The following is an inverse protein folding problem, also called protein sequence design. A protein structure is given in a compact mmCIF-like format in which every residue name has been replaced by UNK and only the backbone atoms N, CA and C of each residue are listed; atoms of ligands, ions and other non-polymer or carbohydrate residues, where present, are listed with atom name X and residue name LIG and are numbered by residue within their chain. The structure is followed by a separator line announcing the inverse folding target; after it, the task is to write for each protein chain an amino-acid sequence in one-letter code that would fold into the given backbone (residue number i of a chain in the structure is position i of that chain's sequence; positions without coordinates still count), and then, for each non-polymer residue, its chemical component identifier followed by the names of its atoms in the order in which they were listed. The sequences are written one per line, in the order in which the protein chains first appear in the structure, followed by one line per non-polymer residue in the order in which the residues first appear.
data_IF_347329716150
#
_entry.id   IF_347329716150
#
_cell.length_a   1.000
_cell.length_b   1.000
_cell.length_c   1.000
_cell.angle_alpha   90.00
_cell.angle_beta   90.00
_cell.angle_gamma   90.00
#
_symmetry.space_group_name_H-M   'P 1'
#
loop_
_entity.id
_entity.type
_entity.pdbx_description
1 polymer ?
#
# COMPACT_ATOMS: atom_id res chain seq x y z
N UNK A 1 -10.38 31.53 -21.22
CA UNK A 1 -11.76 30.52 -20.57
C UNK A 1 -11.73 29.36 -21.28
N UNK A 2 -10.56 28.40 -21.15
CA UNK A 2 -10.52 27.26 -21.80
C UNK A 2 -11.10 26.25 -20.73
N UNK A 3 -12.08 25.71 -20.89
CA UNK A 3 -12.92 24.67 -20.47
C UNK A 3 -11.87 23.59 -20.20
N UNK A 4 -11.17 23.05 -19.44
CA UNK A 4 -10.45 21.85 -19.08
C UNK A 4 -11.27 20.63 -19.69
N UNK A 5 -11.13 20.09 -20.81
CA UNK A 5 -12.34 18.71 -21.06
C UNK A 5 -11.72 18.11 -19.95
N UNK A 6 -12.69 16.87 -19.02
CA UNK A 6 -11.76 16.09 -18.13
C UNK A 6 -11.18 15.13 -18.76
N UNK A 7 -10.46 14.66 -18.13
CA UNK A 7 -9.62 13.46 -18.58
C UNK A 7 -10.46 12.36 -18.58
N UNK A 8 -10.71 11.83 -19.27
CA UNK A 8 -11.16 10.11 -19.41
C UNK A 8 -10.68 9.07 -19.69
N UNK A 9 -10.62 8.12 -18.88
CA UNK A 9 -9.51 6.82 -19.40
C UNK A 9 -10.59 5.67 -19.24
N UNK A 10 -10.54 5.01 -20.22
CA UNK A 10 -11.07 3.81 -20.56
C UNK A 10 -9.97 2.62 -20.03
N UNK A 11 -11.22 1.61 -19.64
CA UNK A 11 -10.11 0.46 -18.90
C UNK A 11 -10.89 -0.82 -20.13
N UNK A 12 -9.64 -2.33 -20.02
CA UNK A 12 -10.09 -3.03 -20.39
C UNK A 12 -11.68 -4.12 -20.14
N UNK A 13 -12.12 -3.92 -21.65
CA UNK A 13 -13.59 -4.47 -21.38
C UNK A 13 -13.67 -6.03 -21.35
N UNK A 14 -14.63 -6.28 -20.43
CA UNK A 14 -14.90 -7.28 -20.02
C UNK A 14 -15.56 -8.70 -21.00
N UNK A 15 -14.83 -9.80 -21.12
CA UNK A 15 -15.25 -11.09 -22.37
C UNK A 15 -16.66 -11.05 -22.67
N UNK A 16 -17.42 -10.85 -21.80
CA UNK A 16 -18.94 -10.53 -22.68
C UNK A 16 -19.59 -9.19 -23.10
N UNK A 17 -18.34 -8.53 -23.70
CA UNK A 17 -18.69 -7.44 -24.26
C UNK A 17 -19.48 -5.70 -23.24
N UNK A 18 -19.49 -6.51 -21.77
CA UNK A 18 -20.50 -5.61 -20.84
C UNK A 18 -19.46 -5.20 -19.82
N UNK A 19 -18.89 -3.73 -19.52
CA UNK A 19 -18.60 -2.74 -18.24
C UNK A 19 -17.09 -3.21 -18.67
N UNK A 20 -16.63 -3.22 -17.28
CA UNK A 20 -15.03 -3.24 -16.82
C UNK A 20 -15.08 -4.58 -16.65
N UNK A 21 -13.90 -5.33 -17.02
CA UNK A 21 -12.88 -6.46 -17.15
C UNK A 21 -12.77 -6.56 -15.71
N UNK A 22 -12.11 -5.37 -14.98
CA UNK A 22 -11.85 -5.18 -13.59
C UNK A 22 -12.93 -5.83 -12.44
N UNK A 23 -13.71 -5.04 -12.92
CA UNK A 23 -15.45 -4.64 -11.49
C UNK A 23 -15.33 -3.10 -11.38
N UNK A 24 -16.20 -2.58 -11.02
CA UNK A 24 -16.44 -1.20 -10.44
C UNK A 24 -15.32 -0.46 -10.04
N UNK A 25 -14.72 0.53 -10.00
CA UNK A 25 -13.83 1.42 -9.19
C UNK A 25 -14.33 1.33 -8.03
N UNK A 26 -13.45 1.22 -6.73
CA UNK A 26 -13.26 0.73 -5.29
C UNK A 26 -12.43 2.34 -4.94
N UNK A 27 -11.34 2.60 -5.53
CA UNK A 27 -10.88 3.90 -5.17
C UNK A 27 -9.70 4.21 -6.20
N UNK A 28 -9.19 4.99 -6.10
CA UNK A 28 -7.64 5.84 -6.73
C UNK A 28 -7.17 6.40 -6.00
N UNK A 29 -5.76 6.54 -5.94
CA UNK A 29 -4.79 7.46 -5.60
C UNK A 29 -3.54 7.84 -6.80
N UNK A 30 -3.06 9.21 -6.75
CA UNK A 30 -1.86 9.47 -7.61
C UNK A 30 -0.70 8.45 -7.01
N UNK A 31 0.48 8.35 -7.72
CA UNK A 31 1.40 7.68 -7.43
C UNK A 31 2.47 7.28 -8.31
N UNK A 32 3.80 8.36 -8.13
CA UNK A 32 4.97 8.57 -8.80
C UNK A 32 4.11 9.61 -9.68
N UNK A 33 5.08 10.38 -10.43
CA UNK A 33 4.83 11.07 -11.69
C UNK A 33 3.86 11.08 -12.77
N UNK A 34 2.41 10.96 -12.75
CA UNK A 34 1.54 11.36 -14.28
C UNK A 34 1.41 9.17 -14.32
N UNK A 35 1.08 8.83 -12.83
CA UNK A 35 0.66 7.64 -12.65
C UNK A 35 -0.53 7.79 -11.73
N UNK A 36 -1.61 6.98 -11.85
CA UNK A 36 -2.89 6.68 -11.32
C UNK A 36 -2.69 5.45 -10.38
N UNK A 37 -2.78 4.94 -9.35
CA UNK A 37 -3.36 3.48 -8.73
C UNK A 37 -4.66 3.86 -9.08
N UNK A 38 -5.26 2.39 -9.50
CA UNK A 38 -6.66 2.51 -9.53
C UNK A 38 -7.03 0.89 -8.81
N UNK A 39 -8.12 1.14 -7.55
CA UNK A 39 -8.62 -0.65 -7.56
C UNK A 39 -9.79 -0.64 -7.96
N UNK A 40 -10.13 -2.12 -8.14
CA UNK A 40 -11.10 -2.51 -8.85
C UNK A 40 -11.70 -3.53 -8.09
N UNK A 41 -13.19 -3.91 -7.87
CA UNK A 41 -13.99 -4.42 -7.22
C UNK A 41 -13.98 -5.98 -7.04
N UNK A 42 -13.13 -6.18 -8.93
CA UNK A 42 -13.29 -7.84 -9.15
C UNK A 42 -11.86 -8.16 -8.23
N UNK A 43 -11.16 -7.94 -7.33
CA UNK A 43 -9.39 -7.63 -6.63
C UNK A 43 -8.74 -7.12 -7.50
N UNK A 44 -8.49 -6.46 -8.40
CA UNK A 44 -7.23 -5.85 -9.00
C UNK A 44 -7.30 -4.27 -8.56
N UNK A 45 -5.60 -4.50 -9.07
CA UNK A 45 -5.15 -2.87 -8.52
C UNK A 45 -4.08 -2.83 -9.80
N UNK A 46 -4.80 -1.60 -10.53
CA UNK A 46 -3.89 -1.32 -11.74
C UNK A 46 -3.22 0.07 -11.49
N UNK A 47 -1.38 0.17 -12.38
CA UNK A 47 -1.05 1.21 -12.48
C UNK A 47 -1.88 2.12 -13.94
N UNK A 48 -2.09 2.83 -13.87
CA UNK A 48 -2.67 3.92 -15.73
C UNK A 48 -1.54 5.25 -15.48
N UNK A 49 -1.16 5.66 -16.73
CA UNK A 49 -0.37 6.52 -17.17
C UNK A 49 -1.65 7.63 -17.41
N UNK A 50 -1.20 8.65 -16.85
CA UNK A 50 -2.02 10.21 -17.17
C UNK A 50 -1.31 10.69 -17.82
N UNK A 51 -0.15 10.98 -18.64
CA UNK A 51 0.38 11.58 -19.22
C UNK A 51 0.27 11.48 -20.70
N UNK A 52 0.21 12.45 -21.40
CA UNK A 52 -0.65 12.81 -22.68
C UNK A 52 -0.27 11.90 -23.98
N UNK A 53 1.00 10.90 -23.80
CA UNK A 53 1.57 9.90 -24.88
C UNK A 53 0.93 9.06 -24.87
N UNK A 54 0.96 8.38 -23.90
CA UNK A 54 0.11 7.14 -23.54
C UNK A 54 -0.96 6.90 -22.08
N UNK A 55 -1.73 8.25 -22.25
CA UNK A 55 -2.73 8.66 -21.47
C UNK A 55 -3.86 7.31 -21.51
N UNK A 56 -4.05 6.58 -20.45
CA UNK A 56 -5.34 5.60 -20.36
C UNK A 56 -4.05 4.17 -20.35
N UNK A 57 -2.75 3.86 -20.64
CA UNK A 57 -1.90 2.77 -20.63
C UNK A 57 -2.17 2.16 -19.32
N UNK A 58 -2.27 0.87 -19.63
CA UNK A 58 -2.53 -0.05 -18.42
C UNK A 58 -1.09 -0.77 -17.95
N UNK A 59 -0.43 0.57 -17.23
CA UNK A 59 1.53 -0.15 -17.36
C UNK A 59 1.05 -1.67 -16.21
N UNK A 60 0.30 -1.19 -15.37
CA UNK A 60 0.36 -2.57 -14.68
C UNK A 60 -1.35 -3.16 -14.49
N UNK A 61 -1.46 -4.12 -14.55
CA UNK A 61 -2.60 -4.79 -14.15
C UNK A 61 -2.81 -5.97 -13.25
N UNK A 62 -2.81 -6.63 -12.00
CA UNK A 62 -2.44 -7.63 -11.05
C UNK A 62 -4.08 -7.78 -10.04
N UNK A 63 -4.23 -9.21 -10.20
CA UNK A 63 -5.65 -9.48 -9.77
C UNK A 63 -4.50 -10.00 -7.96
N UNK A 64 -5.06 -9.36 -7.23
CA UNK A 64 -4.37 -9.73 -5.71
C UNK A 64 -5.52 -10.59 -5.01
N UNK A 65 -6.62 -10.31 -4.97
CA UNK A 65 -8.13 -10.84 -3.87
C UNK A 65 -8.48 -11.96 -5.31
N UNK A 66 -9.19 -12.81 -4.92
CA UNK A 66 -9.62 -13.85 -6.12
C UNK A 66 -11.35 -13.44 -5.86
N UNK A 67 -11.31 -12.98 -5.09
CA UNK A 67 -12.88 -12.39 -5.24
C UNK A 67 -12.97 -10.64 -5.33
N UNK A 68 -13.19 -10.04 -3.63
CA UNK A 68 -13.50 -8.75 -3.80
C UNK A 68 -12.10 -8.20 -3.94
N UNK A 69 -12.06 -6.49 -3.96
CA UNK A 69 -11.44 -5.45 -3.31
C UNK A 69 -12.50 -4.84 -3.07
N UNK A 70 -12.42 -4.58 -1.31
CA UNK A 70 -13.06 -3.38 -0.89
C UNK A 70 -12.55 -2.18 -0.33
N UNK A 71 -11.31 -2.03 -0.23
CA UNK A 71 -10.48 -0.90 0.12
C UNK A 71 -8.95 -1.22 -0.60
N UNK A 72 -8.20 0.16 -0.75
CA UNK A 72 -6.84 0.03 -1.08
C UNK A 72 -6.37 1.36 -0.55
N UNK A 73 -5.12 1.62 0.24
CA UNK A 73 -4.15 2.89 0.38
C UNK A 73 -2.94 2.73 0.16
N UNK A 74 -2.48 3.54 -0.67
CA UNK A 74 -1.49 3.57 -0.65
C UNK A 74 -0.23 4.29 0.15
N UNK A 75 1.01 4.51 0.07
CA UNK A 75 1.71 4.71 1.43
C UNK A 75 3.09 5.12 0.33
N UNK A 76 3.19 6.53 -0.04
CA UNK A 76 4.46 6.98 -0.88
C UNK A 76 6.26 6.82 -0.33
N UNK A 77 6.22 6.82 1.01
CA UNK A 77 7.38 6.66 1.78
C UNK A 77 8.09 5.36 1.65
N UNK A 78 7.34 4.24 1.52
CA UNK A 78 7.71 3.29 1.31
C UNK A 78 7.64 2.79 0.24
N UNK A 79 6.68 3.06 -0.82
CA UNK A 79 6.09 2.84 -2.70
C UNK A 79 5.27 1.33 -2.33
N UNK A 80 4.17 1.17 -1.40
CA UNK A 80 3.75 0.37 -1.41
C UNK A 80 2.30 0.59 -1.30
N UNK A 81 1.61 -0.51 -1.56
CA UNK A 81 0.03 -0.34 -1.13
C UNK A 81 -0.62 -1.80 -0.01
N UNK A 82 -1.75 -1.57 0.85
CA UNK A 82 -2.14 -2.16 1.12
C UNK A 82 -3.66 -1.95 0.29
N UNK A 83 -3.79 -3.74 0.29
CA UNK A 83 -5.49 -3.91 -0.74
C UNK A 83 -5.55 -4.70 0.60
N UNK A 84 -7.06 -4.73 0.39
CA UNK A 84 -8.35 -5.98 1.66
C UNK A 84 -9.22 -5.99 0.91
N UNK A 85 -9.34 -7.30 0.82
CA UNK A 85 -10.46 -8.25 0.41
C UNK A 85 -11.18 -9.37 1.38
N UNK A 86 -11.98 -9.94 0.66
CA UNK A 86 -12.37 -11.18 2.01
C UNK A 86 -11.52 -12.26 2.41
N UNK A 87 -10.35 -12.58 2.20
CA UNK A 87 -9.23 -13.18 2.09
C UNK A 87 -8.05 -12.46 2.71
N UNK A 88 -8.37 -11.21 3.41
CA UNK A 88 -7.33 -10.74 4.24
C UNK A 88 -6.82 -9.45 4.41
N UNK A 89 -5.49 -8.56 4.00
CA UNK A 89 -4.41 -7.64 4.03
C UNK A 89 -3.58 -8.08 3.49
N UNK A 90 -3.06 -7.40 1.86
CA UNK A 90 -2.09 -7.75 0.67
C UNK A 90 -1.55 -6.48 0.78
N UNK A 91 0.07 -6.57 1.28
CA UNK A 91 0.93 -5.34 1.04
C UNK A 91 1.33 -6.01 -0.39
N UNK A 92 1.26 -4.83 -1.21
CA UNK A 92 2.18 -4.89 -2.85
C UNK A 92 3.28 -3.79 -2.54
N UNK A 93 4.16 -4.57 -3.16
CA UNK A 93 5.33 -2.88 -3.72
C UNK A 93 4.67 -2.80 -5.23
N UNK A 94 4.46 -1.03 -5.21
CA UNK A 94 3.99 -0.18 -6.36
C UNK A 94 5.43 -0.49 -7.23
N UNK A 95 6.55 -0.68 -7.34
CA UNK A 95 7.79 -0.02 -8.01
C UNK A 95 7.54 -1.51 -8.94
N UNK A 96 6.85 -3.11 -8.69
CA UNK A 96 6.80 -4.29 -9.67
C UNK A 96 5.29 -4.47 -9.17
N UNK A 97 4.74 -4.43 -8.29
CA UNK A 97 3.25 -4.85 -8.76
C UNK A 97 3.23 -6.13 -7.72
N UNK A 98 4.52 -6.42 -6.80
CA UNK A 98 4.86 -7.75 -6.28
C UNK A 98 3.98 -7.98 -4.85
N UNK A 99 3.68 -9.04 -4.61
CA UNK A 99 2.92 -9.10 -3.10
C UNK A 99 4.07 -9.19 -2.09
N UNK A 100 3.99 -8.64 -1.21
CA UNK A 100 5.23 -9.44 0.18
C UNK A 100 4.81 -10.43 0.88
N UNK A 101 4.83 -11.40 0.54
CA UNK A 101 3.65 -12.40 1.50
C UNK A 101 4.33 -12.30 3.19
N UNK A 102 5.43 -12.19 3.69
CA UNK A 102 5.81 -12.04 5.18
C UNK A 102 4.97 -11.14 5.83
N UNK A 103 4.22 -9.98 4.81
CA UNK A 103 3.74 -9.01 5.04
C UNK A 103 2.10 -8.94 4.91
N UNK A 104 1.69 -10.23 4.76
CA UNK A 104 0.14 -10.35 4.55
C UNK A 104 -0.39 -10.48 6.11
N UNK A 105 -1.84 -10.00 6.25
CA UNK A 105 -2.46 -9.83 7.75
C UNK A 105 -3.75 -10.69 7.52
N UNK A 106 -3.80 -12.17 7.50
CA UNK A 106 -4.74 -12.97 7.68
C UNK A 106 -5.90 -12.50 8.59
N UNK A 107 -7.14 -12.75 7.84
CA UNK A 107 -8.46 -12.19 8.44
C UNK A 107 -8.65 -12.71 10.21
N UNK A 108 -7.82 -14.15 10.34
CA UNK A 108 -7.58 -14.35 11.62
C UNK A 108 -7.09 -13.35 12.87
N UNK A 109 -6.04 -12.52 12.39
CA UNK A 109 -5.02 -11.74 13.01
C UNK A 109 -6.05 -10.54 12.99
N UNK A 110 -7.09 -10.73 12.42
CA UNK A 110 -8.28 -9.42 12.60
C UNK A 110 -9.47 -9.71 12.96
N UNK A 111 -9.70 -11.12 14.00
CA UNK A 111 -10.44 -11.54 14.36
C UNK A 111 -11.34 -11.90 13.61
N UNK A 112 -11.39 -12.53 12.13
CA UNK A 112 -12.56 -12.67 10.99
C UNK A 112 -13.00 -11.46 11.12
N UNK A 113 -12.94 -9.60 11.26
CA UNK A 113 -13.74 -8.73 10.93
C UNK A 113 -13.48 -8.43 9.83
N UNK A 114 -14.73 -8.27 9.05
CA UNK A 114 -14.55 -7.97 7.22
C UNK A 114 -13.86 -6.38 7.43
N UNK A 115 -12.82 -5.81 6.89
CA UNK A 115 -11.82 -4.93 6.68
C UNK A 115 -12.77 -3.94 5.58
N UNK A 116 -13.01 -2.80 6.00
CA UNK A 116 -14.36 -1.37 6.03
C UNK A 116 -12.99 -0.32 5.60
N UNK A 117 -11.67 -0.65 6.19
CA UNK A 117 -10.92 0.98 5.70
C UNK A 117 -9.15 0.20 6.17
N UNK A 118 -8.83 1.02 4.88
CA UNK A 118 -7.28 0.91 5.18
C UNK A 118 -6.67 2.12 5.17
N UNK A 119 -6.13 2.81 5.99
CA UNK A 119 -4.92 3.80 6.02
C UNK A 119 -3.94 4.01 6.66
N UNK A 120 -2.44 4.39 6.23
CA UNK A 120 -1.19 4.64 6.54
C UNK A 120 -1.12 6.16 6.93
N UNK A 121 -0.38 6.22 8.03
CA UNK A 121 0.02 7.15 8.85
C UNK A 121 0.82 8.15 8.26
N UNK A 122 1.28 9.21 7.88
CA UNK A 122 1.56 10.66 6.89
C UNK A 122 3.29 9.85 7.14
N UNK A 123 3.76 9.42 7.88
CA UNK A 123 5.28 8.93 8.11
C UNK A 123 5.57 7.52 7.55
N UNK A 124 4.15 6.99 6.85
CA UNK A 124 4.71 5.26 6.57
C UNK A 124 4.79 4.76 7.39
N UNK A 125 4.70 4.52 8.58
CA UNK A 125 5.73 3.76 9.62
C UNK A 125 4.00 2.92 10.39
N UNK A 126 2.97 3.37 10.40
CA UNK A 126 1.69 2.42 10.81
C UNK A 126 0.74 2.47 9.72
N UNK A 127 0.45 1.35 9.09
CA UNK A 127 -0.77 0.55 8.22
C UNK A 127 -2.12 0.95 9.89
N UNK A 128 -3.28 1.00 9.64
CA UNK A 128 -4.29 1.17 10.27
C UNK A 128 -5.65 0.19 9.76
N UNK A 129 -5.90 -0.60 9.93
CA UNK A 129 -7.16 -1.34 9.50
C UNK A 129 -8.27 -1.15 10.74
N UNK A 130 -9.48 -1.08 10.23
CA UNK A 130 -11.02 -0.42 10.34
C UNK A 130 -11.56 -1.76 10.20
N UNK A 131 -12.15 -2.83 10.89
CA UNK A 131 -12.97 -3.81 10.55
C UNK A 131 -14.62 -3.33 10.69
N UNK A 132 -15.21 -4.43 10.28
CA UNK A 132 -17.00 -4.03 10.28
C UNK A 132 -17.58 -4.50 11.65
N UNK A 133 -16.63 -4.93 12.36
CA UNK A 133 -16.53 -5.28 13.87
C UNK A 133 -16.42 -4.24 14.70
N UNK A 134 -16.06 -2.69 14.62
CA UNK A 134 -15.48 -2.33 15.40
C UNK A 134 -14.47 -1.98 15.85
N UNK A 135 -13.45 -3.22 15.66
CA UNK A 135 -11.91 -2.95 15.84
C UNK A 135 -11.52 -1.70 15.22
N UNK A 136 -9.83 -1.68 15.75
CA UNK A 136 -9.21 -1.10 14.90
C UNK A 136 -7.73 -1.71 15.20
N UNK A 137 -6.52 -1.75 14.44
CA UNK A 137 -5.86 -2.82 14.50
C UNK A 137 -4.78 -1.69 14.03
N UNK A 138 -3.42 -1.82 14.70
CA UNK A 138 -2.35 -0.96 13.65
C UNK A 138 -1.17 -2.08 13.75
N UNK A 139 -0.74 -1.78 12.62
CA UNK A 139 0.70 -2.94 12.36
C UNK A 139 2.16 -1.83 12.05
N UNK A 140 3.23 -2.00 12.48
CA UNK A 140 4.00 -1.37 12.01
C UNK A 140 4.58 -2.08 10.93
N UNK A 141 5.08 -1.00 10.09
CA UNK A 141 5.42 -1.63 8.78
C UNK A 141 6.75 -0.72 8.67
N UNK A 142 7.69 0.25 9.49
CA UNK A 142 8.73 0.45 9.26
C UNK A 142 9.17 1.41 11.07
N UNK A 143 9.61 0.41 11.19
CA UNK A 143 10.53 1.05 12.22
C UNK A 143 10.54 2.47 12.49
N UNK A 144 10.78 3.43 12.98
CA UNK A 144 11.21 4.93 13.51
C UNK A 144 12.57 4.39 13.49
N UNK A 145 13.58 5.33 12.55
CA UNK A 145 14.92 5.60 13.42
C UNK A 145 15.45 6.40 14.25
N UNK A 146 15.18 6.11 15.39
CA UNK A 146 15.68 6.77 16.32
C UNK A 146 17.23 6.64 16.87
N UNK A 147 18.04 7.63 16.77
CA UNK A 147 19.58 7.57 17.27
C UNK A 147 20.24 8.73 17.90
N UNK A 148 21.01 9.10 18.82
CA UNK A 148 21.02 10.27 19.26
C UNK A 148 22.76 9.53 19.37
N UNK A 149 23.44 10.44 19.52
CA UNK A 149 25.32 10.79 19.40
C UNK A 149 25.73 11.21 19.94
N UNK A 150 26.64 11.10 21.00
CA UNK A 150 27.62 12.37 21.62
C UNK A 150 28.80 11.36 22.34
N UNK A 151 30.01 12.35 22.01
CA UNK A 151 31.36 11.99 21.06
C UNK A 151 31.43 10.75 20.72
N UNK A 152 32.17 9.74 21.12
CA UNK A 152 32.08 8.18 20.44
C UNK A 152 30.69 7.27 21.03
N UNK A 153 30.17 7.73 21.26
CA UNK A 153 28.55 6.69 21.64
C UNK A 153 27.78 7.46 20.87
N UNK A 154 26.57 6.31 19.71
CA UNK A 154 25.39 6.33 19.27
C UNK A 154 24.49 5.32 20.23
N UNK A 155 23.49 5.89 20.49
CA UNK A 155 22.58 5.36 21.15
C UNK A 155 21.15 5.14 19.84
N UNK A 156 20.66 4.14 19.74
CA UNK A 156 19.41 4.32 18.67
C UNK A 156 18.56 3.13 19.05
N UNK A 157 17.40 3.06 18.54
CA UNK A 157 16.46 2.20 18.64
C UNK A 157 16.73 1.05 18.26
N UNK A 158 16.76 -0.04 18.53
CA UNK A 158 17.23 -1.54 18.45
C UNK A 158 16.18 -2.48 18.05
N UNK A 159 15.15 -2.23 18.86
CA UNK A 159 13.29 -2.58 18.97
C UNK A 159 12.71 -1.67 19.11
N UNK A 160 10.97 -2.10 19.08
CA UNK A 160 10.18 -0.88 19.74
C UNK A 160 10.37 -0.37 20.99
N UNK A 161 10.68 -1.60 21.61
CA UNK A 161 11.50 -1.29 23.17
C UNK A 161 12.27 -0.77 24.22
N UNK A 162 13.44 -1.07 22.83
CA UNK A 162 14.94 -0.75 23.78
C UNK A 162 15.94 0.13 23.03
N UNK A 163 16.45 0.46 23.27
CA UNK A 163 17.47 1.04 22.61
C UNK A 163 19.11 0.61 23.33
N UNK A 164 20.04 0.14 21.98
CA UNK A 164 21.11 0.32 21.89
C UNK A 164 21.85 1.16 22.23
N UNK A 165 23.41 0.74 22.86
CA UNK A 165 24.58 1.83 22.74
C UNK A 165 25.73 1.43 22.39
N UNK A 166 26.05 2.12 21.21
CA UNK A 166 27.29 1.50 20.88
C UNK A 166 28.45 2.52 20.72
N UNK A 167 29.97 2.06 21.17
CA UNK A 167 31.25 3.12 21.25
C UNK A 167 31.87 2.76 19.90
N UNK A 168 31.75 3.53 19.15
CA UNK A 168 32.00 3.91 17.16
C UNK A 168 33.84 3.54 17.36
N UNK A 169 34.62 3.76 18.16
CA UNK A 169 35.55 3.65 18.37
C UNK A 169 36.29 2.09 18.92
N UNK A 170 35.44 1.19 20.30
CA UNK A 170 35.58 -0.05 20.40
C UNK A 170 35.14 -1.00 19.44
N UNK A 171 35.05 -0.68 17.78
CA UNK A 171 35.55 -1.93 17.44
C UNK A 171 36.47 -2.70 16.89
N UNK A 172 36.94 -3.14 17.87
CA UNK A 172 37.42 -5.02 18.26
C UNK A 172 36.73 -5.61 16.98
N UNK A 173 37.78 -5.70 16.14
CA UNK A 173 37.29 -7.12 15.02
C UNK A 173 37.40 -8.00 15.89
N UNK A 174 36.12 -8.97 15.62
CA UNK A 174 36.21 -10.60 15.67
C UNK A 174 37.52 -11.39 16.08
#
# INVERSE_FOLDING_TARGET
DDKEDPMELTFAVSDNGRGCKYGDVVSHHWFEEGLLLVGFSGGYLLSVSTNAHDLGEEKYARKFHNNNLHTFAYNPQLQRAATAGDDGVRIVDTRDFTESRPDYISPEDLENGRVTSLAWSPDGQILTVGTNTGNVYNFLAKMAVLYASHRTSVAYLSSLREVAVVDTVRRGRP
#
